data_IF_619269842541
#
_entry.id   IF_619269842541
#
_cell.length_a   1.000
_cell.length_b   1.000
_cell.length_c   1.000
_cell.angle_alpha   90.00
_cell.angle_beta   90.00
_cell.angle_gamma   90.00
#
_symmetry.space_group_name_H-M   'P 1'
#
loop_
_entity.id
_entity.type
_entity.pdbx_description
1 polymer ?
#
# COMPACT_ATOMS: atom_id res chain seq x y z
N UNK A 1 7.14 -19.68 1.68
CA UNK A 1 6.40 -19.19 3.04
C UNK A 1 6.10 -17.78 2.35
N UNK A 2 4.99 -16.86 2.77
CA UNK A 2 4.42 -15.82 2.41
C UNK A 2 5.34 -14.50 3.17
N UNK A 3 5.76 -13.20 2.41
CA UNK A 3 6.42 -12.67 3.50
C UNK A 3 5.25 -11.42 3.59
N UNK A 4 5.28 -10.85 4.79
CA UNK A 4 4.37 -9.70 5.18
C UNK A 4 5.01 -8.94 5.52
N UNK A 5 4.66 -7.48 4.49
CA UNK A 5 5.18 -6.07 4.83
C UNK A 5 4.12 -5.01 5.14
N UNK A 6 4.87 -4.35 6.64
CA UNK A 6 3.61 -3.21 6.71
C UNK A 6 4.44 -1.84 7.12
N UNK A 7 3.75 -0.97 5.89
CA UNK A 7 4.59 0.76 6.23
C UNK A 7 2.84 1.31 6.70
N UNK A 8 3.43 2.45 7.47
CA UNK A 8 2.71 3.50 8.27
C UNK A 8 3.38 4.73 7.59
N UNK A 9 2.86 5.99 6.99
CA UNK A 9 3.56 6.78 6.84
C UNK A 9 2.27 8.38 6.37
N UNK A 10 2.69 9.58 6.57
CA UNK A 10 1.48 10.38 6.43
C UNK A 10 1.93 10.58 4.45
N UNK A 11 0.91 11.26 3.71
CA UNK A 11 1.01 11.23 2.18
C UNK A 11 0.35 12.96 2.75
N UNK A 12 1.19 13.88 1.45
CA UNK A 12 0.22 15.05 1.45
C UNK A 12 -1.34 15.37 1.01
N UNK A 13 -2.07 14.40 0.06
CA UNK A 13 -3.26 13.93 -0.33
C UNK A 13 -2.90 12.60 -0.22
N UNK A 14 -4.43 11.91 0.23
CA UNK A 14 -4.69 10.85 -0.11
C UNK A 14 -4.71 10.04 -1.15
N UNK A 15 -6.13 10.50 -1.57
CA UNK A 15 -6.60 10.30 -3.18
C UNK A 15 -5.64 10.39 -4.28
N UNK A 16 -4.85 11.44 -4.27
CA UNK A 16 -3.98 11.69 -5.28
C UNK A 16 -2.84 10.61 -5.15
N UNK A 17 -2.28 10.51 -3.50
CA UNK A 17 -1.40 9.15 -3.44
C UNK A 17 -1.92 7.82 -3.72
N UNK A 18 -3.07 7.81 -3.24
CA UNK A 18 -3.87 6.37 -3.89
C UNK A 18 -4.03 6.23 -5.16
N UNK A 19 -4.20 6.97 -6.14
CA UNK A 19 -4.23 6.95 -7.16
C UNK A 19 -2.99 6.36 -8.03
N UNK A 20 -1.83 7.12 -7.43
CA UNK A 20 -0.38 6.61 -7.93
C UNK A 20 -0.06 5.54 -7.53
N UNK A 21 -0.44 5.00 -6.03
CA UNK A 21 -0.10 3.61 -5.76
C UNK A 21 -1.01 2.23 -6.47
N UNK A 22 -1.95 2.65 -7.04
CA UNK A 22 -3.25 2.13 -7.98
C UNK A 22 -2.40 1.48 -9.25
N UNK A 23 -1.96 2.73 -9.78
CA UNK A 23 -0.79 2.76 -11.10
C UNK A 23 0.12 1.74 -11.03
N UNK A 24 0.85 1.75 -9.86
CA UNK A 24 1.90 1.07 -9.90
C UNK A 24 1.09 -0.61 -9.26
N UNK A 25 0.27 -1.26 -9.29
CA UNK A 25 0.04 -2.55 -9.08
C UNK A 25 0.43 -3.40 -10.19
N UNK A 26 0.64 -3.06 -11.23
CA UNK A 26 1.56 -4.35 -12.08
C UNK A 26 2.47 -4.64 -12.36
N UNK A 27 3.49 -3.30 -11.54
CA UNK A 27 4.97 -3.39 -11.11
C UNK A 27 4.97 -4.27 -9.90
N UNK A 28 4.28 -3.91 -9.28
CA UNK A 28 4.24 -4.61 -7.54
C UNK A 28 4.40 -6.02 -7.97
N UNK A 29 2.72 -6.49 -8.39
CA UNK A 29 2.49 -7.70 -8.85
C UNK A 29 3.89 -8.42 -9.78
N UNK A 30 4.47 -8.10 -10.58
CA UNK A 30 5.82 -8.53 -11.33
C UNK A 30 6.65 -9.07 -10.42
N UNK A 31 7.13 -7.51 -9.19
CA UNK A 31 7.65 -7.62 -7.99
C UNK A 31 7.48 -9.28 -6.93
N UNK A 32 6.43 -9.51 -7.27
CA UNK A 32 6.47 -10.98 -6.51
C UNK A 32 5.16 -10.12 -5.16
N UNK A 33 4.28 -9.13 -5.40
CA UNK A 33 3.29 -8.87 -4.77
C UNK A 33 1.65 -9.71 -4.53
N UNK A 34 1.75 -10.69 -3.95
CA UNK A 34 0.14 -11.50 -3.76
C UNK A 34 -0.72 -10.53 -3.31
N UNK A 35 -0.93 -9.73 -2.70
CA UNK A 35 -1.81 -8.73 -2.24
C UNK A 35 -1.47 -7.55 -1.09
N UNK A 36 -2.19 -6.37 -1.44
CA UNK A 36 -2.41 -5.34 -1.03
C UNK A 36 -3.61 -4.44 -0.25
N UNK A 37 -3.62 -4.27 0.90
CA UNK A 37 -4.12 -3.76 1.60
C UNK A 37 -3.72 -2.29 2.12
N UNK A 38 -5.30 -1.31 1.54
CA UNK A 38 -4.68 0.20 1.74
C UNK A 38 -5.16 0.87 3.05
N UNK A 39 -4.87 0.83 4.29
CA UNK A 39 -5.80 1.39 5.35
C UNK A 39 -5.33 3.09 5.71
N UNK A 40 -6.57 3.66 5.23
CA UNK A 40 -6.92 5.49 5.58
C UNK A 40 -7.35 5.67 7.05
N UNK A 41 -6.78 6.30 8.03
CA UNK A 41 -6.57 6.37 9.53
C UNK A 41 -8.09 7.23 9.36
N UNK A 42 -8.12 6.75 10.56
CA UNK A 42 -10.14 7.59 10.69
C UNK A 42 -9.85 9.25 11.66
N UNK A 43 -8.55 9.07 12.13
CA UNK A 43 -8.81 10.72 12.98
C UNK A 43 -7.29 11.47 12.17
N UNK A 44 -7.04 10.58 10.78
CA UNK A 44 -5.75 11.68 10.24
C UNK A 44 -5.89 11.10 8.74
N UNK A 45 -7.07 11.44 8.39
CA UNK A 45 -7.25 11.30 6.86
C UNK A 45 -6.26 11.61 5.48
N UNK A 46 -5.00 11.79 6.12
CA UNK A 46 -3.54 11.41 4.99
C UNK A 46 -2.71 10.95 5.60
N UNK A 47 -2.98 10.04 7.04
CA UNK A 47 -1.82 8.91 7.29
C UNK A 47 -2.66 7.33 6.70
N UNK A 48 -2.07 6.97 5.98
CA UNK A 48 -1.84 5.58 5.30
C UNK A 48 -1.36 4.51 5.75
N UNK A 49 -1.87 3.63 6.17
CA UNK A 49 -0.96 2.26 6.16
C UNK A 49 -0.84 0.81 5.29
N UNK A 50 -0.32 0.46 4.68
CA UNK A 50 -0.16 -0.45 3.63
C UNK A 50 0.38 -1.96 4.46
N UNK A 51 -0.89 -2.80 4.13
CA UNK A 51 0.00 -4.22 4.48
C UNK A 51 -0.39 -5.10 3.49
N UNK A 52 1.21 -5.76 2.59
CA UNK A 52 1.53 -6.40 1.84
C UNK A 52 1.75 -8.01 1.58
N UNK A 53 1.29 -8.91 1.18
CA UNK A 53 1.97 -10.20 0.81
C UNK A 53 2.86 -10.13 -0.19
N UNK A 54 3.98 -10.70 -0.17
CA UNK A 54 4.72 -11.32 -1.25
C UNK A 54 5.05 -12.71 -1.70
N UNK A 55 5.38 -12.71 -2.90
CA UNK A 55 6.51 -14.52 -2.71
C UNK A 55 8.22 -14.43 -1.94
N UNK A 56 8.57 -15.24 -1.38
CA UNK A 56 9.39 -15.93 -0.71
C UNK A 56 10.58 -15.65 -0.96
#
# INVERSE_FOLDING_TARGET
>A
MAAYTIATHPVRDFDAWKATFDQFEPIRKEAGERSAVVLRHADDPNMVTIINTWDS
#
